data_IF_049185151030
#
_entry.id   IF_049185151030
#
_cell.length_a   1.000
_cell.length_b   1.000
_cell.length_c   1.000
_cell.angle_alpha   90.00
_cell.angle_beta   90.00
_cell.angle_gamma   90.00
#
_symmetry.space_group_name_H-M   'P 1'
#
loop_
_entity.id
_entity.type
_entity.pdbx_description
1 polymer ?
#
# COMPACT_ATOMS: atom_id res chain seq x y z
N UNK A 1 15.75 5.38 5.46
CA UNK A 1 15.12 6.40 4.31
C UNK A 1 14.03 6.34 4.25
N UNK A 2 13.48 7.70 3.82
CA UNK A 2 11.99 8.00 4.14
C UNK A 2 10.93 7.19 3.02
N UNK A 3 10.59 6.05 3.81
CA UNK A 3 10.15 5.06 2.54
C UNK A 3 8.32 5.77 2.43
N UNK A 4 8.37 7.04 2.36
CA UNK A 4 6.60 7.38 2.09
C UNK A 4 6.76 7.65 0.68
N UNK A 5 5.17 7.36 0.25
CA UNK A 5 5.12 8.15 -1.34
C UNK A 5 3.74 8.67 -1.34
N UNK A 6 3.57 10.00 -1.83
CA UNK A 6 2.25 10.12 -1.73
C UNK A 6 1.21 8.97 -3.13
N UNK A 7 0.32 8.94 -2.90
CA UNK A 7 -0.93 8.47 -4.00
C UNK A 7 -2.28 9.68 -4.41
N UNK A 8 -2.69 10.33 -5.13
CA UNK A 8 -3.42 11.45 -4.85
C UNK A 8 -3.67 12.33 -3.80
N UNK A 9 -4.27 12.22 -2.96
CA UNK A 9 -4.31 13.16 -1.74
C UNK A 9 -3.86 12.30 -0.56
N UNK A 10 -3.56 11.24 -0.56
CA UNK A 10 -3.18 9.98 0.70
C UNK A 10 -1.63 9.87 0.73
N UNK A 11 -0.93 10.13 1.72
CA UNK A 11 0.39 9.79 2.19
C UNK A 11 0.61 8.80 2.60
N UNK A 12 1.22 7.46 2.06
CA UNK A 12 1.39 6.44 2.24
C UNK A 12 2.78 6.14 2.44
N UNK A 13 3.35 5.22 3.74
CA UNK A 13 4.55 5.44 4.52
C UNK A 13 4.47 3.73 4.72
N UNK A 14 5.70 3.41 3.74
CA UNK A 14 6.01 1.83 4.13
C UNK A 14 6.38 1.73 5.47
N UNK A 15 6.22 0.50 6.03
CA UNK A 15 6.46 -0.10 7.11
C UNK A 15 7.34 -1.29 7.27
N UNK A 16 7.28 -2.08 6.37
CA UNK A 16 7.83 -3.18 5.39
C UNK A 16 8.78 -2.82 4.64
N UNK A 17 9.84 -3.45 3.95
CA UNK A 17 10.72 -3.66 2.96
C UNK A 17 9.53 -3.77 1.48
N UNK A 18 10.05 -3.24 0.34
CA UNK A 18 8.88 -3.32 -0.38
C UNK A 18 8.99 -4.13 -1.45
N UNK A 19 9.50 -5.48 -0.81
CA UNK A 19 9.48 -6.95 -1.12
C UNK A 19 8.46 -7.34 -0.68
N UNK A 20 8.17 -7.21 0.76
CA UNK A 20 6.99 -7.85 1.28
C UNK A 20 5.94 -7.53 0.62
N UNK A 21 5.52 -5.99 0.03
CA UNK A 21 4.81 -5.11 -0.36
C UNK A 21 4.67 -5.93 -1.62
N UNK A 22 5.29 -5.83 -2.72
CA UNK A 22 5.20 -6.64 -3.46
C UNK A 22 4.67 -8.13 -3.60
N UNK A 23 5.17 -9.05 -2.71
CA UNK A 23 4.82 -10.41 -2.36
C UNK A 23 3.21 -10.38 -1.74
N UNK A 24 2.96 -9.66 -1.12
CA UNK A 24 1.19 -9.12 -0.97
C UNK A 24 0.42 -8.81 -2.13
N UNK A 25 1.03 -7.91 -2.98
CA UNK A 25 0.45 -7.29 -4.24
C UNK A 25 0.02 -8.33 -4.84
N UNK A 26 0.94 -9.33 -5.35
CA UNK A 26 0.73 -10.34 -6.07
C UNK A 26 0.15 -11.37 -5.68
N UNK A 27 -0.10 -11.40 -4.26
CA UNK A 27 -1.27 -12.52 -3.43
C UNK A 27 -2.95 -11.81 -3.54
N UNK A 28 -2.73 -10.56 -3.71
CA UNK A 28 -4.23 -9.76 -3.94
C UNK A 28 -5.23 -9.96 -5.22
N UNK A 29 -6.64 -10.65 -5.24
CA UNK A 29 -7.05 -10.74 -6.49
C UNK A 29 -7.36 -9.25 -7.26
N UNK A 30 -7.47 -10.02 -8.62
CA UNK A 30 -7.57 -8.60 -9.31
C UNK A 30 -8.91 -7.81 -9.31
N UNK A 31 -9.40 -7.72 -8.77
CA UNK A 31 -10.49 -7.03 -8.53
C UNK A 31 -10.03 -5.94 -7.71
N UNK A 32 -9.32 -5.91 -6.62
CA UNK A 32 -8.79 -5.22 -5.79
C UNK A 32 -7.30 -4.51 -6.45
N UNK A 33 -7.02 -5.27 -7.37
CA UNK A 33 -5.71 -4.73 -8.36
C UNK A 33 -6.18 -3.79 -9.56
N UNK A 34 -7.50 -3.48 -9.79
CA UNK A 34 -8.47 -2.49 -10.54
C UNK A 34 -7.89 -1.47 -10.04
N UNK A 35 -7.97 -0.99 -8.81
CA UNK A 35 -7.97 0.71 -8.19
C UNK A 35 -6.79 0.21 -7.43
N UNK A 36 -5.97 1.48 -7.27
CA UNK A 36 -4.60 1.82 -6.65
C UNK A 36 -5.12 1.61 -5.08
N UNK A 37 -6.37 2.53 -4.87
CA UNK A 37 -7.13 2.62 -3.35
C UNK A 37 -7.21 1.47 -2.45
N UNK A 38 -7.63 0.12 -3.49
CA UNK A 38 -7.79 -0.82 -2.75
C UNK A 38 -6.72 -1.34 -2.48
N UNK A 39 -5.64 -1.60 -3.20
CA UNK A 39 -4.10 -2.17 -2.95
C UNK A 39 -3.85 -1.60 -1.87
N UNK A 40 -3.57 -0.03 -1.90
CA UNK A 40 -3.15 0.45 -0.62
C UNK A 40 -4.18 0.16 0.54
N UNK A 41 -5.87 0.29 0.65
CA UNK A 41 -5.92 -0.27 1.90
C UNK A 41 -6.06 -1.75 1.96
N UNK A 42 -6.02 -2.41 1.12
CA UNK A 42 -5.02 -3.88 1.74
C UNK A 42 -4.01 -3.63 2.24
N UNK A 43 -3.12 -3.29 2.06
CA UNK A 43 -2.03 -2.96 2.45
C UNK A 43 -1.82 -2.29 3.70
N UNK A 44 -2.44 -1.45 3.63
CA UNK A 44 -2.73 -1.25 5.27
C UNK A 44 -3.52 -1.82 6.33
N UNK A 45 -4.61 -2.69 5.90
CA UNK A 45 -5.42 -3.47 6.27
C UNK A 45 -4.42 -4.55 7.10
N UNK A 46 -3.27 -4.93 6.38
CA UNK A 46 -2.39 -6.09 6.70
C UNK A 46 -1.52 -5.93 7.78
N UNK A 47 -1.16 -4.06 7.95
CA UNK A 47 -0.80 -3.69 8.53
C UNK A 47 1.17 -3.49 7.56
N UNK A 48 0.79 -3.52 6.31
CA UNK A 48 2.45 -3.40 5.53
C UNK A 48 2.94 -1.95 5.62
N UNK A 49 2.15 -0.90 5.46
CA UNK A 49 1.50 0.31 4.99
C UNK A 49 0.44 1.47 6.40
N UNK A 50 1.62 2.56 6.21
CA UNK A 50 0.45 3.46 7.15
C UNK A 50 0.09 4.31 6.28
N UNK A 51 -1.26 4.79 6.06
CA UNK A 51 -1.88 5.98 5.03
C UNK A 51 -2.37 7.18 6.27
N UNK A 52 -1.76 7.95 5.49
CA UNK A 52 -2.06 9.58 6.12
C UNK A 52 -2.83 10.38 5.51
N UNK A 53 -3.72 10.79 5.38
CA UNK A 53 -4.80 11.65 4.62
C UNK A 53 -4.33 13.38 4.96
N UNK A 54 -3.88 14.37 3.77
CA UNK A 54 -3.64 15.63 4.03
C UNK A 54 -4.55 16.81 3.60
#
# INVERSE_FOLDING_TARGET
MADTFTVGNLKVKKLVEQAQIDSFVVTLPAEKKADVKDVILALHEEGLIEIEEI
#
